data_IF_387554094264
#
_entry.id   IF_387554094264
#
_cell.length_a   1.000
_cell.length_b   1.000
_cell.length_c   1.000
_cell.angle_alpha   90.00
_cell.angle_beta   90.00
_cell.angle_gamma   90.00
#
_symmetry.space_group_name_H-M   'P 1'
#
loop_
_entity.id
_entity.type
_entity.pdbx_description
1 polymer ?
#
# COMPACT_ATOMS: atom_id res chain seq x y z
N UNK A 1 -16.84 3.69 8.81
CA UNK A 1 -15.83 2.86 7.51
C UNK A 1 -14.45 2.57 8.05
N UNK A 2 -14.22 1.09 7.62
CA UNK A 2 -13.22 0.41 8.55
C UNK A 2 -11.80 1.09 8.33
N UNK A 3 -10.88 1.84 9.15
CA UNK A 3 -9.36 1.91 8.78
C UNK A 3 -8.41 0.75 8.67
N UNK A 4 -7.73 0.41 7.63
CA UNK A 4 -6.48 -0.89 7.31
C UNK A 4 -5.32 -0.22 7.53
N UNK A 5 -5.07 -0.34 8.99
CA UNK A 5 -3.40 -0.35 9.01
C UNK A 5 -2.12 -0.85 8.36
N UNK A 6 -1.55 -0.60 7.27
CA UNK A 6 -0.97 -1.42 6.41
C UNK A 6 0.49 -0.95 6.64
N UNK A 7 1.91 -1.38 7.18
CA UNK A 7 3.00 -1.60 6.86
C UNK A 7 3.53 -2.05 5.40
N UNK A 8 4.48 -1.45 5.08
CA UNK A 8 4.54 -1.62 3.46
C UNK A 8 6.57 -1.58 3.78
N UNK A 9 6.51 -2.78 3.01
CA UNK A 9 8.03 -3.40 3.16
C UNK A 9 8.08 -3.36 1.90
N UNK A 10 8.87 -2.13 1.01
CA UNK A 10 9.65 -2.10 -0.21
C UNK A 10 10.66 -2.65 -0.58
N UNK A 11 11.55 -3.51 0.54
CA UNK A 11 12.45 -4.69 -0.32
C UNK A 11 13.71 -4.01 -1.12
N UNK A 12 13.98 -5.12 -1.63
CA UNK A 12 15.64 -4.78 -2.19
C UNK A 12 14.85 -5.07 -3.97
N UNK A 13 16.55 -4.82 -4.65
CA UNK A 13 16.23 -4.88 -6.22
C UNK A 13 15.14 -3.92 -6.77
N UNK A 14 14.05 -4.93 -7.26
CA UNK A 14 12.43 -4.36 -8.01
C UNK A 14 11.57 -4.30 -7.09
N UNK A 15 11.83 -4.94 -5.99
CA UNK A 15 10.64 -4.28 -4.63
C UNK A 15 9.96 -3.15 -4.79
N UNK A 16 10.80 -2.22 -4.71
CA UNK A 16 10.19 -0.16 -3.93
C UNK A 16 9.59 -0.27 -5.39
N UNK A 17 9.93 -0.49 -6.57
CA UNK A 17 8.94 -0.16 -7.90
C UNK A 17 7.79 -1.30 -8.21
N UNK A 18 7.77 -2.56 -8.01
CA UNK A 18 6.78 -2.92 -7.73
C UNK A 18 5.67 -2.82 -7.21
N UNK A 19 5.87 -2.22 -5.62
CA UNK A 19 5.32 -2.15 -4.37
C UNK A 19 4.56 -0.91 -4.47
N UNK A 20 5.26 0.17 -5.28
CA UNK A 20 4.82 1.44 -5.64
C UNK A 20 3.30 1.57 -6.68
N UNK A 21 3.69 0.38 -7.67
CA UNK A 21 2.73 0.43 -8.74
C UNK A 21 1.27 -0.81 -7.63
N UNK A 22 1.40 -1.04 -6.70
CA UNK A 22 0.62 -1.91 -6.03
C UNK A 22 -0.03 -1.19 -5.28
N UNK A 23 0.66 0.16 -4.63
CA UNK A 23 -0.05 1.24 -3.62
C UNK A 23 -0.92 1.93 -4.85
N UNK A 24 -0.75 2.47 -6.21
CA UNK A 24 -1.47 3.20 -6.83
C UNK A 24 -2.54 1.91 -7.47
N UNK A 25 -2.56 1.18 -7.31
CA UNK A 25 -3.93 0.09 -7.48
C UNK A 25 -5.08 -0.01 -6.30
N UNK A 26 -4.30 0.09 -4.77
CA UNK A 26 -5.33 0.30 -3.91
C UNK A 26 -5.24 1.73 -3.73
N UNK A 27 -5.12 2.26 -4.00
CA UNK A 27 -5.39 3.96 -4.09
C UNK A 27 -6.82 4.20 -5.10
N UNK A 28 -6.83 3.45 -6.47
CA UNK A 28 -7.84 3.57 -7.16
C UNK A 28 -9.35 2.45 -6.15
N UNK A 29 -8.60 1.42 -5.97
CA UNK A 29 -9.69 0.81 -5.05
C UNK A 29 -10.86 1.81 -4.07
N UNK A 30 -9.56 2.41 -3.18
CA UNK A 30 -10.24 3.19 -2.28
C UNK A 30 -11.01 4.28 -2.80
N UNK A 31 -10.94 4.79 -3.85
CA UNK A 31 -11.12 6.01 -4.50
C UNK A 31 -12.99 5.55 -5.73
N UNK A 32 -12.60 4.28 -5.80
CA UNK A 32 -13.85 3.92 -6.26
C UNK A 32 -15.07 2.78 -5.47
N UNK A 33 -14.64 2.59 -4.43
CA UNK A 33 -15.23 1.33 -3.58
C UNK A 33 -15.36 1.82 -2.32
N UNK A 34 -16.19 2.81 -1.39
CA UNK A 34 -16.25 3.61 -0.40
C UNK A 34 -16.46 2.22 0.71
N UNK A 35 -16.88 0.98 0.14
CA UNK A 35 -16.98 -0.09 1.08
C UNK A 35 -15.84 -0.61 1.80
N UNK A 36 -14.73 -0.74 0.96
CA UNK A 36 -13.58 -1.13 1.51
C UNK A 36 -12.85 0.09 2.52
N UNK A 37 -13.40 0.80 2.84
CA UNK A 37 -12.86 1.74 4.11
C UNK A 37 -11.83 2.53 3.32
N UNK A 38 -10.83 3.32 4.27
CA UNK A 38 -9.62 3.47 4.15
C UNK A 38 -8.31 2.97 4.42
N UNK A 39 -7.56 3.27 3.37
CA UNK A 39 -5.84 2.27 3.80
C UNK A 39 -5.00 3.47 3.93
N UNK A 40 -4.61 2.89 5.60
CA UNK A 40 -3.19 3.96 6.25
C UNK A 40 -2.03 3.48 5.80
N UNK A 41 -0.91 3.63 5.01
CA UNK A 41 0.27 3.04 4.85
C UNK A 41 1.65 3.63 6.09
N UNK A 42 2.11 2.24 6.17
CA UNK A 42 3.22 3.28 7.00
C UNK A 42 4.81 2.44 6.01
N UNK A 43 5.26 3.33 5.85
CA UNK A 43 6.40 2.47 4.90
C UNK A 43 7.59 2.16 5.65
N UNK A 44 8.49 1.11 5.89
CA UNK A 44 9.54 0.92 6.69
C UNK A 44 10.57 0.30 5.78
N UNK A 45 11.78 0.04 6.04
CA UNK A 45 12.99 -0.32 5.48
C UNK A 45 13.16 -2.32 6.55
N UNK A 46 13.37 -2.89 5.65
CA UNK A 46 12.96 -4.06 5.31
C UNK A 46 13.92 -4.82 4.38
N UNK A 47 15.50 -5.49 4.34
CA UNK A 47 16.40 -5.81 3.82
C UNK A 47 17.34 -5.75 3.91
N UNK A 48 18.61 -5.43 2.46
CA UNK A 48 20.13 -5.49 2.72
C UNK A 48 20.07 -3.99 2.38
#
# INVERSE_FOLDING_TARGET
MATHNIVVFGGDHCGPDVVAEGIKVLKVVEAVRPSVGHFNFQEHLLGG
#
